data_IF_219154828038
#
_entry.id   IF_219154828038
#
_cell.length_a   1.000
_cell.length_b   1.000
_cell.length_c   1.000
_cell.angle_alpha   90.00
_cell.angle_beta   90.00
_cell.angle_gamma   90.00
#
_symmetry.space_group_name_H-M   'P 1'
#
loop_
_entity.id
_entity.type
_entity.pdbx_description
1 polymer ?
#
# COMPACT_ATOMS: atom_id res chain seq x y z
N UNK A 1 4.07 -23.88 -1.33
CA UNK A 1 4.21 -22.55 -0.72
C UNK A 1 3.44 -21.49 -1.79
N UNK A 2 2.98 -20.37 -0.97
CA UNK A 2 2.47 -19.50 -1.57
C UNK A 2 3.88 -18.64 -2.78
N UNK A 3 3.32 -18.90 -3.79
CA UNK A 3 4.23 -17.97 -4.80
C UNK A 3 3.45 -16.72 -4.99
N UNK A 4 4.60 -16.03 -4.79
CA UNK A 4 4.73 -14.25 -5.04
C UNK A 4 4.55 -14.05 -6.79
N UNK A 5 3.82 -13.75 -6.93
CA UNK A 5 3.34 -12.69 -8.55
C UNK A 5 3.61 -11.24 -8.60
N UNK A 6 4.48 -11.18 -9.64
CA UNK A 6 4.49 -9.55 -9.88
C UNK A 6 4.27 -9.51 -11.52
N UNK A 7 3.21 -8.68 -11.83
CA UNK A 7 3.03 -8.11 -12.97
C UNK A 7 3.26 -6.58 -13.07
N UNK A 8 4.57 -6.01 -13.41
CA UNK A 8 5.16 -4.99 -13.55
C UNK A 8 4.43 -3.93 -14.08
N UNK A 9 3.75 -4.76 -15.70
CA UNK A 9 3.38 -3.86 -16.44
C UNK A 9 1.56 -2.63 -15.84
N UNK A 10 0.97 -3.94 -15.00
CA UNK A 10 0.13 -3.35 -14.41
C UNK A 10 0.04 -2.54 -12.68
N UNK A 11 1.70 -2.93 -12.23
CA UNK A 11 2.20 -2.45 -11.20
C UNK A 11 1.24 -3.30 -10.03
N UNK A 12 0.80 -4.35 -10.37
CA UNK A 12 -0.10 -5.28 -9.17
C UNK A 12 1.01 -6.49 -8.47
N UNK A 13 0.53 -7.27 -7.84
CA UNK A 13 1.31 -8.33 -7.28
C UNK A 13 0.32 -9.01 -5.98
N UNK A 14 0.80 -10.69 -6.29
CA UNK A 14 -0.38 -10.75 -5.50
C UNK A 14 0.56 -12.27 -4.47
N UNK A 15 0.02 -12.50 -4.14
CA UNK A 15 0.56 -13.76 -3.19
C UNK A 15 -0.51 -14.72 -2.80
N UNK A 16 -1.04 -15.76 -3.71
CA UNK A 16 -2.21 -16.71 -3.69
C UNK A 16 -2.02 -17.00 -2.06
N UNK A 17 -4.03 -16.83 -1.95
CA UNK A 17 -4.06 -16.50 -0.69
C UNK A 17 -3.95 -16.11 0.70
N UNK A 18 -3.02 -14.72 0.08
CA UNK A 18 -2.49 -14.20 1.44
C UNK A 18 -2.61 -12.60 0.89
N UNK A 19 -2.37 -12.30 -0.19
CA UNK A 19 -2.94 -10.51 -0.60
C UNK A 19 -2.23 -10.20 -1.63
N UNK A 20 -3.46 -9.32 -2.44
CA UNK A 20 -3.57 -8.63 -3.40
C UNK A 20 -3.29 -7.20 -3.29
N UNK A 21 -2.55 -6.40 -3.95
CA UNK A 21 -1.63 -4.52 -4.50
C UNK A 21 -1.68 -4.56 -5.21
N UNK A 22 -1.80 -3.49 -5.64
CA UNK A 22 -1.90 -2.24 -7.20
C UNK A 22 -1.37 -1.02 -6.65
N UNK A 23 -1.24 -0.54 -8.06
CA UNK A 23 -0.78 0.97 -7.89
C UNK A 23 -1.35 1.39 -9.20
N UNK A 24 -2.17 2.44 -9.00
CA UNK A 24 -2.89 3.23 -10.74
C UNK A 24 -2.13 4.83 -10.48
N UNK A 25 -1.44 5.46 -11.89
CA UNK A 25 -1.50 6.27 -11.99
C UNK A 25 -2.96 7.19 -11.73
N UNK A 26 -3.42 8.30 -11.49
CA UNK A 26 -4.43 9.19 -11.38
C UNK A 26 -4.28 9.44 -12.84
N UNK A 27 -5.60 10.08 -13.01
CA UNK A 27 -5.84 10.35 -14.31
C UNK A 27 -5.26 11.67 -14.61
N UNK A 28 -5.41 12.88 -13.99
CA UNK A 28 -4.95 13.95 -13.89
C UNK A 28 -3.19 14.07 -13.88
N UNK A 29 -2.75 13.39 -13.07
CA UNK A 29 -1.19 13.26 -12.83
C UNK A 29 -0.75 12.83 -14.16
N UNK A 30 -1.64 11.97 -14.70
CA UNK A 30 -0.97 11.25 -16.31
C UNK A 30 -0.99 12.84 -17.18
N UNK A 31 -2.35 13.48 -17.21
CA UNK A 31 -2.08 14.61 -17.95
C UNK A 31 -1.57 15.67 -17.66
N UNK A 32 -1.07 15.88 -16.79
CA UNK A 32 -0.39 16.93 -15.93
C UNK A 32 1.13 16.87 -15.61
N UNK A 33 1.64 15.35 -16.54
CA UNK A 33 2.89 15.36 -16.43
C UNK A 33 3.78 15.16 -14.87
N UNK A 34 2.49 14.97 -14.17
CA UNK A 34 3.47 14.37 -12.61
C UNK A 34 4.02 13.14 -12.57
N UNK A 35 4.17 12.80 -11.56
CA UNK A 35 4.66 11.53 -10.97
C UNK A 35 3.71 10.99 -10.13
N UNK A 36 3.37 9.63 -9.49
CA UNK A 36 2.90 8.95 -8.98
C UNK A 36 3.13 8.92 -7.58
N UNK A 37 2.18 9.66 -6.96
CA UNK A 37 2.54 10.20 -5.36
C UNK A 37 2.21 8.89 -4.28
N UNK A 38 1.67 7.95 -4.74
CA UNK A 38 1.28 6.54 -3.76
C UNK A 38 2.50 5.82 -4.09
N UNK A 39 3.02 5.56 -2.75
CA UNK A 39 3.73 3.93 -2.59
C UNK A 39 3.19 3.19 -1.28
N UNK A 40 3.36 1.44 -1.86
CA UNK A 40 3.54 1.02 -0.91
C UNK A 40 4.93 -0.26 -0.48
N UNK A 41 4.24 -1.18 0.81
CA UNK A 41 5.81 -1.49 1.54
C UNK A 41 5.12 -2.41 1.90
N UNK A 42 5.09 -3.90 1.32
CA UNK A 42 4.74 -5.43 1.51
C UNK A 42 6.06 -6.18 2.24
N UNK A 43 6.40 -6.26 3.32
CA UNK A 43 7.21 -7.19 3.95
C UNK A 43 6.46 -8.27 4.41
N UNK A 44 6.69 -9.63 3.53
CA UNK A 44 5.72 -10.95 3.76
C UNK A 44 6.65 -11.69 5.33
N UNK A 45 7.88 -11.51 5.37
CA UNK A 45 8.73 -12.12 6.00
C UNK A 45 8.27 -11.56 7.77
N UNK A 46 8.45 -10.29 7.84
CA UNK A 46 8.08 -9.51 9.06
C UNK A 46 6.34 -9.11 9.14
N UNK A 47 5.65 -9.38 8.00
CA UNK A 47 4.16 -9.34 8.18
C UNK A 47 4.20 -7.81 8.47
N UNK A 48 4.57 -7.15 7.72
CA UNK A 48 4.59 -5.34 8.04
C UNK A 48 4.14 -5.27 6.55
N UNK A 49 2.85 -3.99 6.39
CA UNK A 49 2.81 -4.08 5.26
C UNK A 49 2.49 -2.09 5.88
N UNK A 50 2.73 -1.42 4.39
CA UNK A 50 1.95 0.06 4.57
C UNK A 50 1.71 0.50 3.45
N UNK A 51 1.22 1.57 3.51
CA UNK A 51 1.30 2.74 1.75
C UNK A 51 1.29 3.92 2.27
N UNK A 52 1.94 4.76 1.74
CA UNK A 52 2.14 6.35 2.13
C UNK A 52 1.67 7.27 0.66
N UNK A 53 1.39 8.24 0.81
CA UNK A 53 0.53 9.14 -0.21
C UNK A 53 1.74 10.57 0.48
N UNK A 54 2.09 10.34 -0.84
CA UNK A 54 2.71 12.19 -1.06
C UNK A 54 2.55 13.04 -1.84
N UNK A 55 2.63 14.51 -1.16
CA UNK A 55 1.79 15.37 -2.46
C UNK A 55 2.62 15.69 -3.91
N UNK A 56 2.12 16.28 -4.52
CA UNK A 56 2.13 16.17 -6.08
C UNK A 56 3.68 16.94 -6.45
N UNK A 57 4.23 17.84 -5.73
CA UNK A 57 5.17 18.39 -5.47
C UNK A 57 6.27 17.45 -5.41
N UNK A 58 6.47 16.83 -4.70
CA UNK A 58 7.73 15.64 -4.31
C UNK A 58 6.92 14.47 -4.30
N UNK A 59 6.61 13.52 -5.44
CA UNK A 59 5.37 12.14 -5.79
C UNK A 59 6.35 11.17 -4.68
N UNK A 60 7.85 11.40 -4.90
CA UNK A 60 9.04 10.50 -4.55
C UNK A 60 9.50 10.45 -3.28
N UNK A 61 8.62 11.38 -2.01
CA UNK A 61 8.52 11.04 -0.75
C UNK A 61 8.12 10.38 -0.08
N UNK A 62 6.97 9.72 -0.73
CA UNK A 62 6.21 8.73 0.02
C UNK A 62 7.41 7.24 -0.36
N UNK A 63 7.88 7.28 -1.17
CA UNK A 63 9.05 6.03 -1.80
C UNK A 63 10.18 6.13 -0.38
N UNK A 64 10.83 7.25 -0.56
CA UNK A 64 11.46 7.82 0.36
C UNK A 64 11.48 7.16 2.04
N UNK A 65 10.21 7.47 2.42
CA UNK A 65 9.96 7.35 3.54
C UNK A 65 9.65 6.00 4.13
N UNK A 66 9.11 4.94 2.73
CA UNK A 66 8.87 3.70 2.91
C UNK A 66 10.48 2.76 3.08
N UNK A 67 11.35 3.33 2.20
CA UNK A 67 12.45 2.76 2.08
C UNK A 67 13.41 2.86 3.26
N UNK A 68 13.08 4.01 3.88
CA UNK A 68 13.76 4.57 5.65
C UNK A 68 12.83 3.61 6.32
N UNK A 69 11.87 3.73 6.27
CA UNK A 69 10.91 2.13 6.84
C UNK A 69 11.89 0.56 7.00
N UNK A 70 11.93 0.05 5.73
CA UNK A 70 12.48 -0.82 5.21
C UNK A 70 13.94 -0.89 6.20
N UNK A 71 14.64 0.16 6.33
CA UNK A 71 16.04 0.56 6.79
C UNK A 71 15.69 0.00 8.40
N UNK A 72 14.86 1.29 8.77
CA UNK A 72 14.80 1.06 10.15
C UNK A 72 14.51 -0.49 10.92
N UNK A 73 13.40 -0.75 10.17
CA UNK A 73 12.98 -2.31 10.48
C UNK A 73 14.03 -3.43 10.80
N UNK A 74 15.35 -3.29 10.14
CA UNK A 74 16.28 -4.02 10.73
C UNK A 74 16.96 -4.29 11.46
N UNK A 75 17.35 -2.80 12.28
CA UNK A 75 18.27 -2.71 13.55
C UNK A 75 16.77 -1.84 14.74
N UNK A 76 15.60 -2.28 14.53
CA UNK A 76 14.93 -2.22 15.83
C UNK A 76 13.17 -2.08 16.00
N UNK A 77 12.62 -2.37 16.69
CA UNK A 77 11.20 -3.09 16.74
C UNK A 77 10.67 -1.91 15.43
N UNK A 78 9.57 -2.32 15.22
CA UNK A 78 8.58 -1.55 14.60
C UNK A 78 8.12 0.20 15.03
N UNK A 79 7.68 0.02 16.15
CA UNK A 79 7.34 0.94 16.78
C UNK A 79 8.65 1.80 16.58
N UNK A 80 9.69 1.53 17.09
CA UNK A 80 10.70 2.45 17.19
C UNK A 80 10.86 2.94 16.10
N UNK A 81 11.07 2.24 14.84
CA UNK A 81 11.34 2.50 13.34
C UNK A 81 10.29 3.24 13.03
N UNK A 82 8.89 3.34 12.96
CA UNK A 82 8.22 4.25 12.72
C UNK A 82 8.45 5.67 13.38
N UNK A 83 9.22 5.91 14.42
CA UNK A 83 8.96 7.28 15.19
C UNK A 83 10.58 7.59 14.86
N UNK A 84 11.16 6.83 14.44
CA UNK A 84 12.07 7.71 13.85
C UNK A 84 12.14 8.13 12.81
N UNK A 85 11.49 7.36 11.22
CA UNK A 85 11.09 7.86 10.10
C UNK A 85 10.40 9.15 9.91
N UNK A 86 9.34 8.94 11.08
CA UNK A 86 8.05 10.19 11.49
C UNK A 86 9.39 11.44 11.31
N UNK A 87 9.59 11.26 12.80
CA UNK A 87 10.50 12.67 12.97
C UNK A 87 11.47 12.56 11.99
N UNK A 88 12.13 12.33 11.53
CA UNK A 88 13.43 12.94 10.23
C UNK A 88 12.64 12.97 9.26
N UNK A 89 10.99 12.96 8.67
CA UNK A 89 11.08 13.63 7.44
C UNK A 89 10.61 14.92 7.53
N UNK A 90 10.98 15.50 6.19
CA UNK A 90 11.11 16.55 5.73
C UNK A 90 9.95 17.66 5.70
N UNK A 91 9.73 19.02 6.27
CA UNK A 91 8.02 19.50 5.77
C UNK A 91 8.13 19.79 4.62
N UNK A 92 8.96 19.50 3.17
CA UNK A 92 8.63 19.97 1.90
C UNK A 92 8.13 18.55 1.30
N UNK A 93 8.95 17.32 1.99
CA UNK A 93 8.42 16.17 1.44
C UNK A 93 7.10 15.34 2.19
N UNK A 94 6.13 16.16 2.71
CA UNK A 94 4.99 15.47 3.20
C UNK A 94 4.71 14.38 2.44
N UNK A 95 4.16 12.97 3.73
CA UNK A 95 3.60 12.07 3.34
C UNK A 95 2.53 11.21 4.44
N UNK A 96 1.82 10.84 3.24
CA UNK A 96 0.57 10.22 4.97
C UNK A 96 1.79 8.93 5.26
N UNK A 97 1.09 8.46 6.48
CA UNK A 97 1.99 6.77 6.70
C UNK A 97 0.59 5.91 7.20
N UNK A 98 0.16 5.04 6.53
CA UNK A 98 -0.85 3.74 7.07
C UNK A 98 0.13 2.93 7.40
N UNK A 99 0.43 2.04 8.33
CA UNK A 99 1.37 0.67 8.67
C UNK A 99 0.79 0.24 9.37
N UNK A 100 0.65 -1.03 9.02
CA UNK A 100 0.26 -2.44 9.99
C UNK A 100 1.46 -2.93 10.33
N UNK A 101 1.27 -3.99 11.43
CA UNK A 101 2.29 -5.23 11.28
C UNK A 101 1.32 -6.08 11.62
N UNK A 102 1.22 -7.72 11.79
CA UNK A 102 0.82 -8.64 12.15
C UNK A 102 1.76 -9.70 13.17
N UNK A 103 1.05 -10.22 14.31
CA UNK A 103 1.50 -10.71 15.40
C UNK A 103 0.32 -11.87 15.70
N UNK A 104 1.26 -13.17 15.51
CA UNK A 104 0.37 -14.22 16.14
C UNK A 104 0.26 -14.47 17.35
N UNK A 105 -1.03 -14.94 17.97
CA UNK A 105 -1.23 -14.57 19.65
C UNK A 105 -1.89 -16.13 19.79
N UNK A 106 -2.06 -16.67 20.47
CA UNK A 106 -2.65 -18.25 21.32
C UNK A 106 -3.84 -17.78 20.69
N UNK A 107 -4.87 -17.12 20.87
CA UNK A 107 -6.00 -17.13 20.47
C UNK A 107 -6.48 -16.62 19.00
N UNK A 108 -5.70 -16.25 18.66
CA UNK A 108 -6.10 -15.12 17.14
C UNK A 108 -4.63 -14.41 16.89
N UNK A 109 -5.02 -13.47 15.94
CA UNK A 109 -4.04 -12.19 15.53
C UNK A 109 -3.78 -10.99 16.24
N UNK A 110 -2.96 -10.36 16.30
CA UNK A 110 -2.76 -8.61 16.85
C UNK A 110 -2.37 -8.26 15.99
N UNK A 111 -3.63 -6.79 15.41
CA UNK A 111 -2.96 -6.29 14.08
C UNK A 111 -2.59 -5.00 14.68
N UNK A 112 -1.31 -4.67 14.80
CA UNK A 112 -0.68 -3.21 15.28
C UNK A 112 -1.05 -2.02 14.29
N UNK A 113 -1.49 -1.09 14.40
CA UNK A 113 -1.92 -0.26 13.75
C UNK A 113 -1.52 1.19 13.98
N UNK A 114 -0.22 2.05 12.58
CA UNK A 114 -0.15 2.93 12.66
C UNK A 114 -0.83 3.77 11.75
N UNK A 115 -0.92 4.84 12.10
CA UNK A 115 -2.08 5.74 10.92
C UNK A 115 -1.80 7.00 10.99
N UNK A 116 -1.46 8.32 9.78
CA UNK A 116 -1.27 8.70 9.95
C UNK A 116 -1.53 10.10 8.65
N UNK A 117 -2.70 11.05 8.13
CA UNK A 117 -3.24 11.37 7.24
C UNK A 117 -4.78 11.47 7.11
N UNK A 118 -4.87 10.96 5.60
CA UNK A 118 -5.98 10.62 4.67
C UNK A 118 -5.84 9.33 3.97
N UNK A 119 -5.13 8.76 3.70
CA UNK A 119 -5.42 7.11 3.61
C UNK A 119 -6.29 6.71 4.60
N UNK A 120 -6.58 5.22 4.21
CA UNK A 120 -7.79 4.43 4.95
C UNK A 120 -7.06 2.67 5.08
N UNK A 121 -7.21 2.27 6.50
CA UNK A 121 -6.69 1.16 7.28
C UNK A 121 -8.38 0.21 7.32
N UNK A 122 -9.19 -0.37 6.28
CA UNK A 122 -10.10 -1.30 7.11
C UNK A 122 -9.97 -2.50 7.18
N UNK A 123 -10.66 -2.90 8.30
CA UNK A 123 -10.72 -4.45 8.97
C UNK A 123 -12.14 -4.67 8.66
N UNK A 124 -12.33 -5.84 7.69
CA UNK A 124 -14.04 -6.77 8.01
C UNK A 124 -14.30 -7.48 7.15
N UNK A 125 -15.27 -8.21 7.28
CA UNK A 125 -15.78 -9.07 6.07
C UNK A 125 -16.58 -8.79 5.14
N UNK A 126 -17.00 -9.47 4.75
CA UNK A 126 -18.15 -9.53 3.46
C UNK A 126 -19.55 -8.77 4.31
N UNK A 127 -19.86 -8.86 5.58
CA UNK A 127 -21.48 -8.72 6.13
C UNK A 127 -21.09 -7.30 7.35
N UNK A 128 -19.80 -7.32 7.64
CA UNK A 128 -19.59 -5.91 7.98
C UNK A 128 -18.01 -5.68 8.04
N UNK A 129 -17.98 -3.96 8.71
CA UNK A 129 -16.29 -3.53 8.47
C UNK A 129 -16.75 -3.35 10.17
N UNK A 130 -15.49 -4.12 11.05
CA UNK A 130 -15.38 -4.11 12.28
C UNK A 130 -14.04 -2.41 12.78
N UNK A 131 -13.38 -2.18 11.72
CA UNK A 131 -12.81 -1.19 12.12
C UNK A 131 -12.43 -0.45 10.56
N UNK A 132 -12.22 0.64 10.97
CA UNK A 132 -11.74 1.85 9.95
C UNK A 132 -11.48 2.95 10.47
N UNK A 133 -10.39 3.05 9.96
CA UNK A 133 -9.28 4.15 10.40
C UNK A 133 -9.98 5.38 9.68
N UNK A 134 -9.75 6.51 10.85
CA UNK A 134 -10.39 7.97 10.66
C UNK A 134 -9.24 8.89 9.85
N UNK A 135 -9.44 9.69 8.87
CA UNK A 135 -8.99 10.63 8.30
C UNK A 135 -8.41 11.73 9.41
N UNK A 136 -7.03 11.93 10.02
CA UNK A 136 -6.38 12.96 10.44
C UNK A 136 -5.61 14.00 10.11
N UNK A 137 -4.86 14.99 10.50
CA UNK A 137 -3.99 16.15 9.80
C UNK A 137 -2.87 15.62 10.39
N UNK A 138 -2.57 14.20 11.20
CA UNK A 138 -1.14 13.88 11.30
C UNK A 138 0.09 13.64 9.79
N UNK A 139 0.94 14.23 9.43
CA UNK A 139 1.32 14.30 8.11
C UNK A 139 2.94 13.79 8.45
N UNK A 140 3.39 13.01 8.37
CA UNK A 140 4.93 13.15 8.01
C UNK A 140 5.23 14.10 7.46
N UNK A 141 6.59 14.99 8.36
CA UNK A 141 7.16 16.03 7.73
C UNK A 141 6.57 17.54 8.37
N UNK A 142 4.77 17.43 8.91
CA UNK A 142 4.46 18.72 9.36
C UNK A 142 4.24 18.15 10.51
N UNK A 143 3.74 16.76 11.32
CA UNK A 143 3.47 16.63 12.95
C UNK A 143 4.78 15.74 13.17
N UNK A 144 5.64 16.71 13.99
CA UNK A 144 6.75 16.28 15.42
C UNK A 144 5.86 15.34 16.38
N UNK A 145 4.69 15.57 16.67
CA UNK A 145 4.07 14.69 17.67
C UNK A 145 3.75 12.92 16.12
N UNK A 146 4.28 11.92 17.29
CA UNK A 146 3.80 10.26 16.53
C UNK A 146 2.07 10.47 16.91
N UNK A 147 1.57 9.84 15.56
CA UNK A 147 0.21 8.76 15.99
C UNK A 147 0.20 8.03 17.34
N UNK A 148 -0.71 7.56 18.31
CA UNK A 148 -1.19 6.33 18.77
C UNK A 148 -0.94 5.51 18.01
N UNK A 149 -0.30 4.39 18.65
CA UNK A 149 -0.86 2.84 17.98
C UNK A 149 -1.69 2.09 18.69
N UNK A 150 -2.62 1.91 17.63
CA UNK A 150 -4.01 1.14 17.91
C UNK A 150 -3.66 -0.22 17.93
N UNK A 151 -4.11 -1.55 18.83
CA UNK A 151 -3.76 -2.67 18.85
C UNK A 151 -5.71 -3.39 18.02
N UNK A 152 -5.62 -4.13 17.10
CA UNK A 152 -7.03 -4.62 17.18
C UNK A 152 -6.68 -6.34 17.37
N UNK A 153 -7.52 -7.12 18.06
CA UNK A 153 -7.24 -8.55 17.92
C UNK A 153 -8.63 -8.87 17.14
N UNK A 154 -8.07 -9.88 16.48
CA UNK A 154 -8.89 -10.44 15.15
C UNK A 154 -9.02 -12.26 15.56
N UNK A 155 -10.38 -12.28 15.81
CA UNK A 155 -10.27 -14.25 15.78
C UNK A 155 -11.53 -14.71 14.54
N UNK A 156 -12.34 -13.82 14.00
CA UNK A 156 -12.96 -13.94 12.51
C UNK A 156 -11.83 -14.86 11.98
N UNK A 157 -12.26 -15.48 11.06
CA UNK A 157 -11.13 -16.10 10.20
C UNK A 157 -11.43 -15.39 8.75
N UNK A 158 -12.14 -14.89 8.72
CA UNK A 158 -13.20 -14.52 7.18
C UNK A 158 -12.46 -12.81 7.72
N UNK A 159 -12.25 -12.38 8.47
CA UNK A 159 -11.98 -10.61 8.18
C UNK A 159 -10.28 -10.63 7.70
N UNK A 160 -10.83 -9.42 6.75
CA UNK A 160 -9.25 -9.26 6.14
C UNK A 160 -8.77 -7.32 6.57
N UNK A 161 -7.84 -7.16 5.75
CA UNK A 161 -7.46 -5.86 6.19
C UNK A 161 -7.20 -5.51 4.89
N UNK A 162 -7.88 -3.98 4.70
CA UNK A 162 -7.49 -2.82 3.37
C UNK A 162 -6.67 -2.06 3.86
N UNK A 163 -5.39 -1.58 3.08
CA UNK A 163 -4.71 -0.44 3.27
C UNK A 163 -5.02 0.37 1.88
N UNK A 164 -5.18 1.52 1.69
CA UNK A 164 -5.36 2.22 0.49
C UNK A 164 -5.10 4.23 0.44
N UNK A 165 -4.60 4.54 -0.36
CA UNK A 165 -4.71 5.86 -0.02
C UNK A 165 -6.34 6.90 -0.57
N UNK A 166 -6.18 8.32 -0.93
CA UNK A 166 -6.81 8.62 -0.94
C UNK A 166 -8.16 8.21 -1.54
N UNK A 167 -7.01 8.24 -2.79
CA UNK A 167 -7.32 8.24 -4.16
C UNK A 167 -8.76 6.58 -4.75
N UNK A 168 -8.52 5.48 -3.46
CA UNK A 168 -9.47 4.34 -3.19
C UNK A 168 -11.13 5.01 -3.11
N UNK A 169 -11.17 6.52 -2.35
CA UNK A 169 -12.70 6.80 -1.65
C UNK A 169 -13.08 7.18 -3.22
N UNK A 170 -12.29 7.82 -4.36
CA UNK A 170 -13.00 7.80 -5.34
C UNK A 170 -13.38 6.81 -6.02
N UNK A 171 -12.57 5.61 -5.83
CA UNK A 171 -13.61 4.56 -6.49
C UNK A 171 -14.85 3.74 -5.72
N UNK A 172 -14.91 4.28 -3.87
CA UNK A 172 -15.79 3.80 -3.30
C UNK A 172 -17.06 4.80 -3.78
N UNK A 173 -16.85 5.77 -4.19
CA UNK A 173 -17.81 6.67 -4.20
C UNK A 173 -18.54 6.48 -5.35
N UNK A 174 -17.86 5.85 -6.74
CA UNK A 174 -18.33 5.44 -7.73
C UNK A 174 -19.28 4.05 -7.92
N UNK A 175 -19.75 3.63 -6.55
CA UNK A 175 -20.62 2.78 -6.31
C UNK A 175 -20.53 1.23 -5.64
N UNK A 176 -18.87 1.33 -5.29
CA UNK A 176 -18.54 0.37 -4.97
C UNK A 176 -18.69 -0.06 -3.62
N UNK A 177 -18.51 -1.23 -3.04
CA UNK A 177 -18.77 -1.27 -1.74
C UNK A 177 -17.18 -1.94 -1.15
N UNK A 178 -16.74 -1.97 0.29
CA UNK A 178 -16.01 -2.67 0.84
C UNK A 178 -16.28 -4.12 0.60
N UNK A 179 -17.38 -4.07 1.37
CA UNK A 179 -18.51 -5.71 1.53
C UNK A 179 -18.25 -6.56 0.39
N UNK A 180 -18.28 -5.89 -0.55
CA UNK A 180 -18.52 -6.56 -1.88
C UNK A 180 -17.02 -6.79 -2.46
N UNK A 181 -16.19 -5.97 -2.08
CA UNK A 181 -14.51 -6.75 -2.23
C UNK A 181 -14.19 -8.15 -1.74
N UNK A 182 -15.14 -7.40 -0.18
CA UNK A 182 -14.19 -9.09 0.67
C UNK A 182 -15.47 -10.24 0.00
N UNK A 183 -16.01 -10.11 -0.86
CA UNK A 183 -16.61 -11.75 -1.55
C UNK A 183 -16.01 -12.04 -2.34
N UNK A 184 -14.96 -11.42 -3.00
CA UNK A 184 -14.00 -12.19 -4.17
C UNK A 184 -12.60 -12.98 -3.50
N UNK A 185 -12.20 -13.76 -4.46
CA UNK A 185 -11.21 -14.57 -3.67
C UNK A 185 -9.77 -13.37 -3.71
N UNK A 186 -9.23 -13.27 -2.89
CA UNK A 186 -8.18 -12.30 -2.50
C UNK A 186 -7.37 -11.74 -3.13
N UNK A 187 -6.77 -13.10 -3.86
CA UNK A 187 -5.38 -12.95 -5.24
C UNK A 187 -6.17 -12.46 -6.36
N UNK A 188 -7.65 -12.42 -6.65
CA UNK A 188 -8.57 -11.59 -7.45
C UNK A 188 -8.52 -10.02 -7.22
N UNK A 189 -8.49 -9.92 -6.04
CA UNK A 189 -9.31 -8.64 -5.82
C UNK A 189 -8.62 -7.66 -6.70
N UNK A 190 -7.30 -7.32 -6.23
CA UNK A 190 -6.67 -6.43 -7.25
C UNK A 190 -6.86 -6.11 -9.22
N UNK A 191 -7.21 -7.46 -9.43
CA UNK A 191 -7.43 -7.02 -10.81
C UNK A 191 -8.89 -7.32 -11.18
N UNK A 192 -9.83 -7.46 -10.61
CA UNK A 192 -11.05 -7.25 -10.18
C UNK A 192 -11.23 -5.16 -9.96
N UNK A 193 -10.74 -4.65 -9.24
CA UNK A 193 -10.68 -3.31 -9.02
C UNK A 193 -9.94 -2.92 -10.36
N UNK A 194 -9.02 -3.31 -10.41
CA UNK A 194 -7.88 -2.32 -11.80
C UNK A 194 -8.62 -2.71 -13.48
N UNK A 195 -9.37 -3.78 -13.52
CA UNK A 195 -10.43 -3.87 -14.67
C UNK A 195 -11.80 -2.92 -14.58
N UNK A 196 -11.81 -2.23 -13.37
CA UNK A 196 -13.43 -1.55 -13.07
C UNK A 196 -12.53 0.35 -13.41
N UNK A 197 -11.17 -0.04 -13.59
CA UNK A 197 -11.31 1.46 -13.40
C UNK A 197 -11.50 2.34 -14.78
N UNK A 198 -11.41 1.60 -15.86
CA UNK A 198 -12.57 2.21 -17.26
C UNK A 198 -13.96 2.57 -17.04
N UNK A 199 -14.71 2.68 -15.58
CA UNK A 199 -15.66 2.71 -14.78
C UNK A 199 -15.86 4.54 -14.48
N UNK A 200 -14.57 4.74 -14.18
CA UNK A 200 -14.45 5.56 -12.76
C UNK A 200 -13.49 6.86 -14.03
N UNK A 201 -14.42 8.39 -14.04
CA UNK A 201 -13.92 9.32 -13.93
C UNK A 201 -13.08 10.01 -13.62
N UNK A 202 -12.18 10.44 -14.15
CA UNK A 202 -11.10 11.24 -12.64
C UNK A 202 -11.13 10.43 -11.77
N UNK A 203 -9.81 10.21 -11.18
CA UNK A 203 -9.11 9.51 -10.34
C UNK A 203 -7.88 9.86 -9.61
N UNK A 204 -7.69 10.17 -8.33
CA UNK A 204 -5.89 10.39 -8.26
C UNK A 204 -5.38 9.47 -7.90
N UNK A 205 -4.09 9.13 -7.56
CA UNK A 205 -3.03 8.32 -7.54
C UNK A 205 -3.83 7.19 -5.91
N UNK A 206 -3.96 5.86 -6.92
CA UNK A 206 -4.45 4.62 -5.70
C UNK A 206 -3.67 3.61 -5.60
N UNK A 207 -3.06 3.83 -4.48
CA UNK A 207 -2.05 2.54 -3.45
C UNK A 207 -3.35 2.21 -2.71
N UNK A 208 -3.01 0.25 -3.24
CA UNK A 208 -4.09 -0.67 -2.39
C UNK A 208 -3.40 -2.01 -2.35
N UNK A 209 -3.57 -2.06 -0.95
CA UNK A 209 -3.20 -3.31 -0.74
C UNK A 209 -4.27 -4.11 0.42
N UNK A 210 -4.83 -5.42 -0.05
CA UNK A 210 -5.65 -6.19 0.30
C UNK A 210 -4.86 -7.28 1.44
N UNK A 211 -4.65 -7.94 2.33
CA UNK A 211 -4.42 -9.13 3.52
C UNK A 211 -5.35 -9.38 3.97
N UNK A 212 -5.29 -10.89 4.06
CA UNK A 212 -6.01 -12.44 4.54
C UNK A 212 -4.76 -12.49 6.10
N UNK A 213 -5.24 -12.08 7.24
CA UNK A 213 -4.06 -12.04 8.33
C UNK A 213 -4.06 -13.40 8.51
N UNK A 214 -5.17 -14.33 8.68
CA UNK A 214 -4.93 -15.86 8.78
C UNK A 214 -4.10 -17.00 8.10
N UNK A 215 -4.23 -16.31 6.85
CA UNK A 215 -3.20 -17.11 5.76
C UNK A 215 -1.80 -17.42 5.74
N UNK A 216 -1.19 -16.43 6.52
CA UNK A 216 0.35 -16.64 6.65
C UNK A 216 0.97 -18.33 6.95
N UNK A 217 1.48 -18.39 6.57
CA UNK A 217 1.97 -20.00 6.43
C UNK A 217 3.75 -20.36 6.02
N UNK A 218 4.14 -19.42 5.28
CA UNK A 218 5.65 -20.14 4.28
C UNK A 218 5.50 -18.85 3.16
N UNK A 219 6.34 -17.60 2.80
CA UNK A 219 6.10 -16.94 2.28
C UNK A 219 8.10 -16.64 1.76
N UNK A 220 8.21 -15.34 0.37
CA UNK A 220 9.21 -15.05 0.38
C UNK A 220 9.85 -14.37 1.18
N UNK A 221 10.94 -14.29 1.76
CA UNK A 221 11.85 -13.70 2.38
C UNK A 221 11.79 -11.98 2.04
N UNK A 222 11.54 -11.34 0.35
CA UNK A 222 11.49 -10.59 -0.03
C UNK A 222 10.30 -8.83 0.05
N UNK A 223 11.19 -8.39 0.52
CA UNK A 223 10.27 -7.22 0.98
C UNK A 223 10.25 -6.17 -0.26
N UNK A 224 9.14 -5.47 -0.74
CA UNK A 224 8.93 -5.11 -1.80
C UNK A 224 8.38 -4.07 -1.50
N UNK A 225 8.93 -2.74 -2.26
CA UNK A 225 8.51 -1.32 -2.52
C UNK A 225 8.28 -1.16 -3.83
N UNK A 226 6.79 -0.28 -4.04
CA UNK A 226 5.81 -0.42 -5.23
C UNK A 226 5.69 1.36 -5.33
N UNK A 227 6.30 2.20 -6.53
CA UNK A 227 5.37 3.97 -6.27
C UNK A 227 5.99 4.27 -5.83
N UNK A 228 5.71 5.50 -5.78
CA UNK A 228 6.39 7.07 -5.24
C UNK A 228 7.19 7.56 -6.30
N UNK A 229 6.67 7.37 -7.57
CA UNK A 229 7.53 7.95 -8.57
C UNK A 229 7.91 9.14 -9.29
N UNK A 230 9.08 9.30 -10.31
CA UNK A 230 8.77 10.48 -10.79
C UNK A 230 8.01 11.08 -11.81
N UNK A 231 7.96 12.19 -12.67
CA UNK A 231 7.17 12.19 -13.45
C UNK A 231 7.89 11.29 -14.63
N UNK A 232 8.94 11.60 -14.64
CA UNK A 232 10.07 10.54 -15.74
C UNK A 232 9.97 9.09 -15.75
N UNK A 233 9.60 8.52 -14.80
CA UNK A 233 9.50 7.19 -14.26
C UNK A 233 7.71 7.13 -15.07
N UNK A 234 7.07 7.82 -14.82
CA UNK A 234 5.95 8.01 -15.56
C UNK A 234 5.45 7.66 -16.74
N UNK A 235 6.32 8.59 -17.16
CA UNK A 235 6.57 9.24 -18.81
C UNK A 235 7.04 7.73 -19.26
N UNK A 236 8.25 6.99 -18.64
CA UNK A 236 8.91 5.98 -19.59
C UNK A 236 7.58 4.40 -19.08
N UNK A 237 6.65 4.36 -17.82
CA UNK A 237 6.21 3.28 -17.82
C UNK A 237 5.33 3.37 -18.68
N UNK A 238 4.79 4.65 -19.16
CA UNK A 238 3.69 4.82 -20.13
C UNK A 238 3.89 4.61 -21.42
N UNK A 239 4.94 4.37 -21.92
CA UNK A 239 5.69 4.33 -22.89
C UNK A 239 6.02 2.45 -23.29
N UNK A 240 6.05 2.00 -21.93
CA UNK A 240 6.49 0.21 -22.06
C UNK A 240 5.31 -0.28 -23.12
N UNK A 241 4.72 0.18 -23.18
CA UNK A 241 3.59 -0.59 -24.83
C UNK A 241 4.54 -1.31 -26.19
N UNK A 242 5.62 -0.42 -26.13
CA UNK A 242 6.34 -0.49 -27.55
C UNK A 242 7.47 -0.80 -27.47
N UNK A 243 7.55 -1.35 -26.48
CA UNK A 243 9.52 -2.19 -26.39
C UNK A 243 9.66 -3.83 -25.74
N UNK A 244 10.14 -4.48 -26.50
CA UNK A 244 10.18 -5.83 -25.28
C UNK A 244 11.46 -5.76 -24.60
N UNK A 245 11.29 -5.69 -23.42
CA UNK A 245 12.54 -5.30 -22.36
C UNK A 245 12.99 -6.19 -21.48
N UNK A 246 13.80 -6.67 -20.77
CA UNK A 246 13.88 -7.39 -19.53
C UNK A 246 13.41 -7.43 -18.44
N UNK A 247 12.97 -8.29 -17.40
CA UNK A 247 12.08 -8.00 -16.60
C UNK A 247 12.90 -7.40 -15.61
N UNK A 248 13.80 -7.53 -15.14
CA UNK A 248 14.57 -6.73 -14.38
C UNK A 248 14.47 -5.06 -14.69
N UNK A 249 14.28 -4.59 -15.85
CA UNK A 249 14.13 -3.64 -16.37
C UNK A 249 12.33 -3.10 -16.13
N UNK A 250 11.77 -4.01 -16.26
CA UNK A 250 10.26 -3.60 -16.39
C UNK A 250 10.14 -3.37 -14.78
N UNK A 251 10.46 -4.15 -13.44
CA UNK A 251 10.36 -3.57 -12.53
C UNK A 251 10.88 -2.21 -12.43
N UNK A 252 11.91 -2.04 -12.56
CA UNK A 252 12.76 -0.82 -12.34
C UNK A 252 11.80 0.61 -12.68
N UNK A 253 11.20 0.56 -13.82
CA UNK A 253 10.40 1.45 -14.81
C UNK A 253 9.12 1.58 -14.08
N UNK A 254 8.34 0.30 -13.44
CA UNK A 254 7.38 0.28 -13.06
C UNK A 254 7.52 0.73 -11.51
N UNK A 255 8.67 1.46 -11.19
CA UNK A 255 8.81 1.68 -10.05
C UNK A 255 8.85 0.62 -8.84
N UNK A 256 8.82 -0.30 -8.92
CA UNK A 256 8.69 -1.71 -8.30
C UNK A 256 10.05 -2.41 -7.74
N UNK A 257 10.81 -2.19 -6.57
CA UNK A 257 11.74 -2.82 -5.85
C UNK A 257 11.50 -3.74 -5.18
N UNK A 258 12.44 -5.32 -5.47
CA UNK A 258 12.24 -6.59 -4.52
C UNK A 258 13.38 -6.72 -4.06
N UNK A 259 13.33 -6.35 -2.32
CA UNK A 259 15.00 -7.11 -1.55
C UNK A 259 14.63 -8.02 -1.49
N UNK A 260 15.62 -8.85 -1.27
CA UNK A 260 16.01 -10.49 -0.35
C UNK A 260 16.69 -10.11 0.44
#
# INVERSE_FOLDING_TARGET
>A
MNTLSINPSRRMLSVCGVSSAFLLTGTDKIISGFGNGDCLFLDFQRQIFAVADATERYPFSSRKLLESLRHEILNSSVKESIGKIWSKQQYNHRSTLSCIWIEEECSGIKVSIFHGGDSVIIIGDKNNIAFQSRTNMFFAGRSKVMPDILNVNLTNKNQRIILATDGFNDFMRNGFSVCQIFNHSIHEIAEIIYSKKEYIKNYDDIGFIIIDPFCFTSYPSDSIIMGGTTANQEKEYLNLSCKSKDYGELLKISGISVYT
#
